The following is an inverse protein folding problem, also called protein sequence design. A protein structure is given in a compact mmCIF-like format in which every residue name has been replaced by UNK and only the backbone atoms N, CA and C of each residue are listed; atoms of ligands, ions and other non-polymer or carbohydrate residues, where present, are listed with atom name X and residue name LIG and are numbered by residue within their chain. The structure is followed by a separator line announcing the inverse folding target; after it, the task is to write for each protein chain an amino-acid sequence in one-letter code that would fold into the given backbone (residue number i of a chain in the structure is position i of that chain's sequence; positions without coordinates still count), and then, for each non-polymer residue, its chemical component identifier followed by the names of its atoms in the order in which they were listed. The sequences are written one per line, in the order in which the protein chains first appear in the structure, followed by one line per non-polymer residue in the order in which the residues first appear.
data_IF_855557515487
#
_entry.id   IF_855557515487
#
_cell.length_a   1.000
_cell.length_b   1.000
_cell.length_c   1.000
_cell.angle_alpha   90.00
_cell.angle_beta   90.00
_cell.angle_gamma   90.00
#
_symmetry.space_group_name_H-M   'P 1'
#
loop_
_entity.id
_entity.type
_entity.pdbx_description
1 polymer ?
#
# COMPACT_ATOMS: atom_id res chain seq x y z
N UNK A 1 -2.75 -27.68 -3.77
CA UNK A 1 -3.67 -26.53 -3.25
C UNK A 1 -3.57 -24.79 -3.45
N UNK A 2 -4.20 -24.08 -3.67
CA UNK A 2 -3.58 -22.71 -3.55
C UNK A 2 -2.81 -21.98 -2.25
N UNK A 3 -1.90 -21.41 -1.94
CA UNK A 3 -1.32 -20.85 -0.74
C UNK A 3 -2.93 -20.11 0.19
N UNK A 4 -2.58 -20.57 1.21
CA UNK A 4 -3.58 -19.79 1.95
C UNK A 4 -2.85 -18.24 2.54
N UNK A 5 -2.91 -17.35 1.93
CA UNK A 5 -2.59 -16.17 2.35
C UNK A 5 -2.93 -14.77 2.82
N UNK A 6 -2.55 -14.29 3.92
CA UNK A 6 -3.23 -12.40 4.58
C UNK A 6 -2.88 -11.46 3.60
N UNK A 7 -3.67 -10.96 2.79
CA UNK A 7 -3.82 -10.21 2.26
C UNK A 7 -3.79 -8.81 2.53
N UNK A 8 -3.80 -8.73 3.78
CA UNK A 8 -3.49 -7.00 4.35
C UNK A 8 -2.96 -7.06 5.64
N UNK A 9 -1.43 -6.73 6.00
CA UNK A 9 -0.72 -6.15 7.04
C UNK A 9 -0.16 -4.97 6.72
N UNK A 10 0.74 -4.63 8.07
CA UNK A 10 1.49 -3.60 8.20
C UNK A 10 2.55 -4.01 8.64
N UNK A 11 3.80 -3.58 8.19
CA UNK A 11 4.93 -3.17 9.60
C UNK A 11 5.69 -1.97 9.31
N UNK A 12 5.89 -1.44 10.51
CA UNK A 12 6.46 0.11 10.80
C UNK A 12 7.43 -0.02 11.89
N UNK A 13 8.00 1.32 12.03
CA UNK A 13 9.08 1.07 12.81
C UNK A 13 8.92 3.12 13.17
N UNK A 14 8.64 2.88 14.45
CA UNK A 14 7.92 4.39 14.81
C UNK A 14 9.24 5.60 15.21
N UNK A 15 10.17 4.72 14.67
CA UNK A 15 12.02 5.95 14.32
C UNK A 15 11.94 6.28 12.78
N UNK A 16 11.27 5.64 11.97
CA UNK A 16 11.28 6.35 10.49
C UNK A 16 10.43 7.56 10.65
N UNK A 17 10.25 8.33 11.70
CA UNK A 17 9.01 9.53 11.71
C UNK A 17 8.07 10.06 10.67
N UNK A 18 7.59 8.97 9.78
CA UNK A 18 6.26 9.42 8.66
C UNK A 18 4.85 8.82 9.01
N UNK A 19 5.07 8.11 10.10
CA UNK A 19 3.67 7.55 10.45
C UNK A 19 2.53 8.71 11.18
N UNK A 20 2.13 9.36 10.43
CA UNK A 20 1.66 10.98 10.96
C UNK A 20 0.54 10.67 11.41
N UNK A 21 -0.31 9.76 11.45
CA UNK A 21 -1.51 8.67 11.88
C UNK A 21 -1.18 8.07 13.68
N UNK A 22 0.24 8.15 14.08
CA UNK A 22 0.09 7.32 15.32
C UNK A 22 0.10 7.71 16.14
N UNK A 23 -0.65 7.73 17.28
CA UNK A 23 -0.43 8.15 18.73
C UNK A 23 0.61 7.69 19.49
N UNK A 24 1.24 8.20 20.33
CA UNK A 24 2.86 8.23 20.58
C UNK A 24 2.70 7.67 21.76
N UNK A 25 1.41 7.79 22.74
CA UNK A 25 1.33 7.34 23.85
C UNK A 25 0.34 6.20 23.62
N UNK A 26 0.23 5.34 22.75
CA UNK A 26 -0.54 3.76 22.55
C UNK A 26 0.74 3.35 22.52
N UNK A 27 0.97 2.56 23.64
CA UNK A 27 2.01 1.60 23.79
C UNK A 27 2.07 0.07 22.69
N UNK A 28 0.51 -0.42 22.07
CA UNK A 28 0.40 -1.17 21.02
C UNK A 28 0.66 -0.37 19.86
N UNK A 29 0.60 0.50 19.46
CA UNK A 29 1.02 1.49 18.08
C UNK A 29 2.17 1.53 18.30
N UNK A 30 3.17 2.52 19.11
CA UNK A 30 3.75 3.26 19.33
C UNK A 30 5.20 2.25 19.43
N UNK A 31 5.51 1.39 18.86
CA UNK A 31 6.28 -0.08 18.98
C UNK A 31 6.57 -0.25 17.70
N UNK A 32 7.78 -0.82 17.39
CA UNK A 32 8.38 -1.71 15.93
C UNK A 32 7.34 -3.27 16.05
N UNK A 33 7.04 -3.19 14.90
CA UNK A 33 6.36 -4.47 13.93
C UNK A 33 7.29 -5.03 13.27
N UNK A 34 7.75 -5.85 13.06
CA UNK A 34 8.37 -6.86 12.23
C UNK A 34 8.15 -8.10 11.90
N UNK A 35 8.43 -8.99 11.03
CA UNK A 35 8.14 -10.46 10.34
C UNK A 35 8.22 -11.46 12.03
N UNK A 36 8.69 -11.39 12.89
CA UNK A 36 9.41 -11.88 14.04
C UNK A 36 7.76 -11.55 14.56
N UNK A 37 7.70 -10.87 14.80
CA UNK A 37 6.08 -10.18 15.82
C UNK A 37 5.17 -10.81 15.13
N UNK A 38 4.54 -11.25 14.13
CA UNK A 38 3.64 -11.73 13.10
C UNK A 38 3.68 -13.31 12.83
N UNK A 39 4.63 -13.98 12.72
CA UNK A 39 4.98 -15.06 12.36
C UNK A 39 4.28 -16.63 13.45
N UNK A 40 4.40 -15.87 14.58
CA UNK A 40 3.79 -17.41 15.76
C UNK A 40 2.48 -17.43 15.15
N UNK A 41 1.78 -16.13 14.30
CA UNK A 41 -0.24 -16.46 14.01
C UNK A 41 0.08 -16.66 12.83
N UNK A 42 1.37 -16.62 11.92
CA UNK A 42 1.15 -17.06 10.86
C UNK A 42 1.26 -18.72 11.13
N UNK A 43 1.47 -18.89 11.68
CA UNK A 43 2.10 -20.49 12.11
C UNK A 43 0.46 -20.91 12.51
N UNK A 44 0.08 -20.49 13.49
CA UNK A 44 -1.09 -21.32 13.85
C UNK A 44 -2.41 -20.92 13.12
N UNK A 45 -2.33 -19.73 12.20
CA UNK A 45 -3.41 -19.95 11.67
C UNK A 45 -3.14 -20.43 9.90
N UNK A 46 -1.99 -21.20 9.94
CA UNK A 46 -1.70 -21.92 8.68
C UNK A 46 -1.95 -21.19 7.37
N UNK A 47 -1.30 -19.47 7.93
CA UNK A 47 -1.13 -18.92 6.46
C UNK A 47 0.25 -19.16 6.33
N UNK A 48 0.48 -19.10 4.49
CA UNK A 48 2.03 -19.67 4.43
C UNK A 48 2.57 -18.15 3.50
N UNK A 49 1.68 -17.09 3.36
CA UNK A 49 2.07 -15.81 2.95
C UNK A 49 1.53 -15.03 3.12
N UNK A 50 1.92 -13.09 3.26
CA UNK A 50 1.23 -12.28 3.42
C UNK A 50 1.20 -10.85 2.30
N UNK A 51 0.18 -10.21 2.06
CA UNK A 51 0.90 -9.28 1.65
C UNK A 51 0.93 -7.83 2.39
N UNK A 52 2.28 -6.88 2.23
CA UNK A 52 2.54 -5.92 3.16
C UNK A 52 1.53 -4.63 2.29
N UNK A 53 1.01 -3.83 3.30
CA UNK A 53 0.64 -2.77 2.33
C UNK A 53 0.99 -1.68 3.47
N UNK A 54 1.15 -0.21 2.59
CA UNK A 54 1.96 0.71 3.04
C UNK A 54 1.02 1.47 4.27
N UNK A 55 2.14 1.80 5.20
CA UNK A 55 0.99 2.50 6.54
C UNK A 55 1.93 3.67 6.34
N UNK A 56 2.44 4.75 5.77
CA UNK A 56 2.72 5.62 5.84
C UNK A 56 2.83 6.30 3.82
N UNK A 57 2.27 7.11 4.17
CA UNK A 57 2.37 8.43 2.28
C UNK A 57 3.66 8.57 1.92
N UNK A 58 4.70 7.81 1.49
CA UNK A 58 6.40 8.30 1.05
C UNK A 58 6.91 6.98 0.30
N UNK A 59 7.08 7.45 -0.48
CA UNK A 59 8.10 6.45 -1.46
C UNK A 59 9.02 5.82 -0.52
N UNK A 60 9.51 6.20 0.17
CA UNK A 60 10.32 5.54 1.26
C UNK A 60 9.95 4.55 2.29
N UNK A 61 8.73 4.35 1.98
CA UNK A 61 7.72 3.48 3.28
C UNK A 61 7.74 2.35 1.99
N UNK A 62 7.46 2.62 0.59
CA UNK A 62 7.51 1.60 -0.34
C UNK A 62 8.44 0.71 -0.31
N UNK A 63 9.88 1.74 -0.26
CA UNK A 63 10.75 1.22 -0.35
C UNK A 63 11.72 0.24 0.86
N UNK A 64 11.31 0.77 1.97
CA UNK A 64 11.15 -0.33 3.05
C UNK A 64 10.35 -1.56 3.26
N UNK A 65 8.94 -1.48 3.18
CA UNK A 65 8.52 -2.71 2.45
C UNK A 65 9.03 -3.60 1.65
N UNK A 66 9.04 -3.54 0.56
CA UNK A 66 10.09 -4.49 -0.50
C UNK A 66 11.62 -4.89 -0.12
N UNK A 67 12.03 -3.64 0.72
CA UNK A 67 13.55 -4.57 1.01
C UNK A 67 13.32 -5.43 2.61
N UNK A 68 12.04 -5.45 3.23
CA UNK A 68 11.56 -6.43 4.55
C UNK A 68 11.13 -8.01 2.94
N UNK A 69 10.52 -7.38 2.48
CA UNK A 69 10.06 -8.31 1.03
C UNK A 69 10.96 -9.36 0.93
N UNK A 70 12.05 -8.47 0.39
CA UNK A 70 13.07 -8.83 -0.20
C UNK A 70 14.10 -10.34 1.15
N UNK A 71 13.71 -9.61 2.12
CA UNK A 71 14.72 -10.27 3.30
C UNK A 71 13.52 -11.48 4.04
N UNK A 72 12.13 -11.48 3.58
CA UNK A 72 11.76 -12.57 4.01
C UNK A 72 10.69 -13.34 2.67
N UNK A 73 10.60 -14.49 2.42
CA UNK A 73 9.83 -15.24 1.71
C UNK A 73 8.50 -15.84 2.15
N UNK A 74 7.58 -15.13 3.32
CA UNK A 74 6.75 -14.33 3.68
C UNK A 74 5.64 -13.85 3.30
N UNK A 75 6.71 -13.07 2.72
CA UNK A 75 6.23 -11.98 2.03
C UNK A 75 5.65 -12.40 0.21
N UNK A 76 4.47 -12.08 0.10
CA UNK A 76 4.64 -12.91 -1.28
C UNK A 76 4.77 -11.38 -2.23
N UNK A 77 4.06 -9.84 -1.78
CA UNK A 77 3.93 -9.01 -2.11
C UNK A 77 3.92 -7.74 -1.42
N UNK A 78 4.25 -6.57 -2.45
CA UNK A 78 3.52 -5.07 -1.76
C UNK A 78 3.25 -4.39 -2.35
N UNK A 79 2.22 -3.82 -1.59
CA UNK A 79 1.75 -2.25 -2.26
C UNK A 79 1.75 -1.17 -1.61
N UNK A 80 2.24 -0.92 -2.11
CA UNK A 80 3.45 0.69 -1.80
C UNK A 80 2.10 2.23 -1.90
N UNK A 81 3.14 3.12 -1.89
CA UNK A 81 2.44 4.23 -1.99
C UNK A 81 3.40 4.93 -3.20
N UNK A 82 3.36 6.26 -3.93
CA UNK A 82 3.01 7.05 -5.03
C UNK A 82 2.35 8.65 -4.73
N UNK A 83 3.26 9.40 -4.78
CA UNK A 83 2.21 10.86 -5.15
C UNK A 83 1.65 10.67 -6.07
N UNK A 84 0.30 10.86 -6.30
CA UNK A 84 -0.06 10.98 -7.88
C UNK A 84 -0.55 12.08 -8.12
N UNK A 85 -0.28 13.63 -7.11
CA UNK A 85 -0.55 14.95 -7.61
C UNK A 85 1.54 15.49 -7.58
N UNK A 86 2.28 14.74 -7.88
CA UNK A 86 3.47 14.83 -8.32
C UNK A 86 3.72 13.89 -9.71
N UNK A 87 3.43 14.76 -10.65
CA UNK A 87 4.11 13.57 -12.16
C UNK A 87 5.49 13.22 -12.21
N UNK A 88 6.12 13.90 -11.50
CA UNK A 88 7.48 12.75 -11.53
C UNK A 88 7.63 11.86 -10.62
N UNK A 89 6.71 11.25 -9.89
CA UNK A 89 6.51 9.83 -9.31
C UNK A 89 6.45 8.90 -10.64
N UNK A 90 6.10 8.93 -11.83
CA UNK A 90 5.83 8.21 -12.93
C UNK A 90 7.12 7.62 -13.23
N UNK A 91 8.44 8.10 -12.82
CA UNK A 91 9.16 7.17 -13.25
C UNK A 91 9.65 6.29 -11.82
N UNK A 92 9.27 6.94 -11.01
CA UNK A 92 9.31 5.73 -10.09
C UNK A 92 8.54 4.87 -9.55
N UNK A 93 7.16 5.01 -10.10
CA UNK A 93 6.27 4.17 -10.56
C UNK A 93 6.66 3.09 -11.33
N UNK A 94 7.66 3.31 -12.80
CA UNK A 94 7.82 2.27 -13.66
C UNK A 94 8.92 1.95 -13.07
N UNK A 95 9.70 2.12 -11.86
CA UNK A 95 10.58 1.75 -11.46
C UNK A 95 10.13 0.53 -10.91
N UNK A 96 9.51 0.79 -9.94
CA UNK A 96 9.00 -0.16 -8.85
C UNK A 96 8.13 -1.60 -9.60
N UNK A 97 7.41 -0.87 -10.59
CA UNK A 97 6.86 -2.11 -11.18
C UNK A 97 7.49 -3.27 -11.95
N UNK A 98 8.75 -2.95 -11.99
CA UNK A 98 9.83 -4.08 -12.12
C UNK A 98 10.59 -5.01 -10.98
N UNK A 99 10.08 -4.35 -9.53
CA UNK A 99 10.53 -5.16 -8.94
C UNK A 99 9.06 -6.77 -8.96
N UNK A 100 9.54 -7.68 -8.42
CA UNK A 100 8.73 -8.49 -8.87
C UNK A 100 7.63 -8.92 -7.58
N UNK A 101 8.10 -8.38 -6.51
CA UNK A 101 7.21 -8.43 -5.19
C UNK A 101 6.20 -6.74 -5.25
N UNK A 102 6.44 -5.88 -6.00
CA UNK A 102 5.69 -4.89 -6.29
C UNK A 102 4.36 -4.71 -6.97
N UNK A 103 3.10 -5.51 -6.03
CA UNK A 103 1.93 -5.90 -6.90
C UNK A 103 0.96 -4.68 -6.81
N UNK A 104 1.08 -3.66 -6.52
CA UNK A 104 -0.04 -1.92 -6.62
C UNK A 104 0.24 -1.13 -5.85
N UNK A 105 -0.60 -0.32 -5.66
CA UNK A 105 -0.58 1.20 -4.76
C UNK A 105 -1.48 1.45 -4.37
N UNK A 106 -1.44 2.07 -3.03
CA UNK A 106 -2.46 2.53 -2.48
C UNK A 106 -2.91 3.92 -1.73
N UNK A 107 -3.55 5.19 -2.81
CA UNK A 107 -3.32 6.50 -2.16
C UNK A 107 -4.37 6.60 -0.48
N UNK A 108 -3.88 7.05 -0.18
CA UNK A 108 -4.97 7.37 1.49
C UNK A 108 -5.79 8.44 0.98
N UNK A 109 -6.94 7.83 0.36
CA UNK A 109 -7.99 8.91 0.46
C UNK A 109 -8.89 8.72 1.23
N UNK A 110 -9.09 8.01 2.24
CA UNK A 110 -9.72 8.98 3.04
C UNK A 110 -8.91 9.99 4.22
N UNK A 111 -8.27 10.56 3.95
CA UNK A 111 -7.16 11.88 4.87
C UNK A 111 -7.14 12.47 4.14
N UNK A 112 -7.76 12.35 2.44
CA UNK A 112 -7.95 13.76 1.43
C UNK A 112 -9.10 14.58 1.74
N UNK A 113 -9.23 15.81 2.19
CA UNK A 113 -10.47 16.78 2.48
C UNK A 113 -11.26 17.12 1.20
N UNK A 114 -10.31 16.33 -0.17
CA UNK A 114 -11.48 16.56 -1.39
C UNK A 114 -11.95 15.48 -1.68
N UNK A 115 -13.54 15.21 -1.69
CA UNK A 115 -14.16 13.42 -1.77
C UNK A 115 -14.05 13.67 -3.17
N UNK A 116 -14.04 14.31 -4.40
CA UNK A 116 -14.00 13.65 -5.47
C UNK A 116 -12.49 14.08 -5.89
N UNK A 117 -11.38 14.19 -5.18
CA UNK A 117 -9.98 13.97 -5.44
C UNK A 117 -8.97 12.63 -6.74
N UNK A 118 -9.80 11.54 -6.03
CA UNK A 118 -9.85 10.31 -7.09
C UNK A 118 -9.96 10.67 -8.58
N UNK A 119 -11.20 11.44 -9.28
CA UNK A 119 -11.67 12.20 -10.18
C UNK A 119 -11.28 13.05 -11.04
N UNK A 120 -9.72 13.64 -10.14
CA UNK A 120 -9.49 15.03 -11.01
C UNK A 120 -8.50 14.43 -12.27
N UNK A 121 -8.54 15.37 -12.97
CA UNK A 121 -8.12 14.88 -14.78
C UNK A 121 -6.36 15.03 -14.51
N UNK A 122 -6.25 15.85 -13.53
CA UNK A 122 -4.15 16.08 -13.59
C UNK A 122 -3.72 15.20 -12.95
N UNK A 123 -4.11 14.19 -12.25
CA UNK A 123 -3.95 12.87 -11.28
C UNK A 123 -4.28 11.25 -12.39
N UNK A 124 -4.97 11.57 -13.37
CA UNK A 124 -5.49 10.98 -14.23
C UNK A 124 -3.78 9.48 -14.92
N UNK A 125 -3.13 10.07 -15.14
CA UNK A 125 -1.64 9.16 -15.43
C UNK A 125 -1.27 8.59 -14.54
N UNK A 126 -1.95 8.98 -12.97
CA UNK A 126 -0.92 7.63 -12.43
C UNK A 126 -2.66 6.21 -12.25
N UNK A 127 -3.37 6.49 -12.75
CA UNK A 127 -4.18 5.29 -13.17
C UNK A 127 -4.45 4.53 -14.24
N UNK A 128 -3.93 5.41 -15.63
CA UNK A 128 -3.35 4.97 -17.41
C UNK A 128 -1.75 3.98 -16.50
N UNK A 129 -0.82 4.45 -15.76
CA UNK A 129 0.65 3.64 -15.84
C UNK A 129 -0.27 2.44 -14.65
N UNK A 130 -0.95 2.70 -13.56
CA UNK A 130 -1.18 1.56 -12.79
C UNK A 130 -1.94 0.41 -13.65
N UNK A 131 -2.90 0.63 -14.78
CA UNK A 131 -3.15 0.21 -16.08
C UNK A 131 -1.84 -0.72 -16.82
N UNK A 132 -1.17 0.28 -17.55
CA UNK A 132 -0.56 0.15 -17.91
C UNK A 132 1.36 -1.01 -17.59
N UNK A 133 0.94 -0.54 -16.39
CA UNK A 133 2.20 -1.78 -15.39
C UNK A 133 1.62 -2.95 -14.79
N UNK A 134 0.38 -3.81 -15.62
CA UNK A 134 -0.28 -4.33 -14.77
C UNK A 134 -0.87 -4.63 -13.03
N UNK A 135 -0.60 -3.58 -12.60
CA UNK A 135 -0.38 -3.22 -11.15
C UNK A 135 -1.94 -3.08 -10.78
N UNK A 136 -2.25 -3.37 -9.44
CA UNK A 136 -3.30 -3.26 -8.36
C UNK A 136 -3.55 -1.68 -8.21
N UNK A 137 -4.86 -1.52 -7.96
CA UNK A 137 -5.47 -0.03 -6.77
C UNK A 137 -5.93 -0.65 -5.67
N UNK A 138 -5.50 -0.04 -4.48
CA UNK A 138 -6.26 -0.69 -3.33
C UNK A 138 -6.74 0.48 -2.68
N UNK A 139 -8.46 0.74 -3.02
CA UNK A 139 -9.31 1.55 -2.76
C UNK A 139 -9.69 1.77 -1.05
N UNK A 140 -8.51 2.51 -0.40
CA UNK A 140 -9.08 2.95 0.85
C UNK A 140 -9.54 4.37 0.91
N UNK A 141 -11.45 4.09 1.53
CA UNK A 141 -12.00 5.21 1.64
C UNK A 141 -13.26 5.00 2.50
N UNK A 142 -13.88 6.29 2.77
CA UNK A 142 -14.83 6.20 3.46
C UNK A 142 -16.24 5.67 2.83
N UNK A 143 -17.70 5.76 3.16
CA UNK A 143 -18.66 4.95 2.85
C UNK A 143 -19.16 6.36 1.83
N UNK A 144 -18.69 7.83 1.73
CA UNK A 144 -19.05 8.85 1.29
C UNK A 144 -18.07 8.73 -0.24
N UNK A 145 -17.31 8.27 -0.53
CA UNK A 145 -16.61 7.62 -1.72
C UNK A 145 -16.99 6.23 -2.52
N UNK A 146 -17.57 5.91 -2.38
CA UNK A 146 -18.34 4.47 -2.77
C UNK A 146 -18.67 5.27 -3.90
N UNK A 147 -19.59 5.95 -4.42
CA UNK A 147 -20.35 6.59 -5.50
C UNK A 147 -18.26 6.76 -6.72
N UNK A 148 -17.53 7.00 -6.26
CA UNK A 148 -16.42 8.25 -6.59
C UNK A 148 -15.84 6.95 -7.28
N UNK A 149 -15.23 5.68 -6.21
CA UNK A 149 -14.86 4.54 -6.87
C UNK A 149 -15.32 3.81 -7.75
N UNK A 150 -16.79 4.00 -8.17
CA UNK A 150 -17.89 3.18 -8.70
C UNK A 150 -17.24 4.01 -10.27
N UNK A 151 -17.18 5.00 -10.26
CA UNK A 151 -17.03 5.70 -11.40
C UNK A 151 -15.45 5.85 -11.88
N UNK A 152 -14.83 5.99 -11.05
CA UNK A 152 -13.29 5.23 -11.14
C UNK A 152 -13.02 4.13 -12.00
N UNK A 153 -13.45 3.23 -11.30
CA UNK A 153 -13.26 1.64 -11.52
C UNK A 153 -14.04 1.21 -13.05
N UNK A 154 -14.69 2.10 -13.17
CA UNK A 154 -15.57 2.31 -14.80
C UNK A 154 -14.43 2.61 -15.53
N UNK A 155 -14.40 4.19 -14.77
CA UNK A 155 -13.10 4.61 -16.41
C UNK A 155 -11.63 3.64 -16.39
N UNK A 156 -11.39 3.32 -15.61
CA UNK A 156 -9.87 2.02 -15.56
C UNK A 156 -10.39 0.60 -14.89
N UNK A 157 -11.13 0.04 -15.94
CA UNK A 157 -11.37 -1.32 -15.76
C UNK A 157 -10.02 -2.61 -15.64
#
# INVERSE_FOLDING_TARGET
MSPKIDSHQHFWNPARGDYNWMPMDNATLARTYAPADLEPYLVENRIEQTVLVQAAATLEETEYLLGIADASPRVAGVVGWIDFEDYSHAQHLRRLAKHPKFLGVRPMIQDIPDNDWMLRADIAWAYELIVECDLTFDALGFPRHLDNFLKLLTRYP
#
